data_IF_009617522492
#
_entry.id   IF_009617522492
#
_cell.length_a   1.000
_cell.length_b   1.000
_cell.length_c   1.000
_cell.angle_alpha   90.00
_cell.angle_beta   90.00
_cell.angle_gamma   90.00
#
_symmetry.space_group_name_H-M   'P 1'
#
loop_
_entity.id
_entity.type
_entity.pdbx_description
1 polymer ?
#
# COMPACT_ATOMS: atom_id res chain seq x y z
N UNK A 1 -10.90 24.09 -12.92
CA UNK A 1 -10.26 22.72 -13.04
C UNK A 1 -10.74 21.61 -13.50
N UNK A 2 -10.24 20.47 -14.46
CA UNK A 2 -11.47 19.54 -14.81
C UNK A 2 -12.05 18.70 -13.98
N UNK A 3 -12.64 17.91 -13.80
CA UNK A 3 -13.36 17.36 -13.10
C UNK A 3 -12.98 16.00 -13.46
N UNK A 4 -12.49 15.01 -11.88
CA UNK A 4 -11.90 14.33 -12.01
C UNK A 4 -12.90 13.30 -12.66
N UNK A 5 -12.29 12.45 -13.38
CA UNK A 5 -12.71 10.70 -14.35
C UNK A 5 -13.55 9.92 -13.19
N UNK A 6 -12.35 9.92 -12.16
CA UNK A 6 -13.06 8.94 -10.91
C UNK A 6 -11.81 9.21 -9.73
N UNK A 7 -12.27 8.66 -8.60
CA UNK A 7 -11.16 9.12 -7.44
C UNK A 7 -11.53 7.64 -6.25
N UNK A 8 -10.17 7.82 -6.26
CA UNK A 8 -9.74 6.36 -5.35
C UNK A 8 -9.23 6.59 -3.75
N UNK A 9 -9.29 5.84 -2.45
CA UNK A 9 -8.17 6.12 -1.28
C UNK A 9 -7.73 5.02 -1.38
N UNK A 10 -5.72 5.29 -1.08
CA UNK A 10 -4.87 4.57 -1.02
C UNK A 10 -4.96 4.17 0.50
N UNK A 11 -4.95 3.18 1.32
CA UNK A 11 -4.61 2.83 2.50
C UNK A 11 -3.64 1.94 3.23
N UNK A 12 -2.17 2.29 3.21
CA UNK A 12 -1.09 1.03 3.62
C UNK A 12 -1.48 0.43 4.80
N UNK A 13 -0.60 -0.50 5.28
CA UNK A 13 -0.37 -1.35 6.10
C UNK A 13 -1.13 -1.31 7.30
N UNK A 14 -2.03 -2.22 7.14
CA UNK A 14 -3.11 -2.47 8.24
C UNK A 14 -2.83 -2.59 9.53
N UNK A 15 -2.22 -3.89 9.65
CA UNK A 15 -1.53 -5.11 10.39
C UNK A 15 -2.71 -5.33 11.64
N UNK A 16 -4.02 -5.97 11.09
CA UNK A 16 -4.72 -6.36 11.88
C UNK A 16 -4.36 -7.74 12.67
N UNK A 17 -4.67 -7.85 13.99
CA UNK A 17 -4.26 -9.37 14.43
C UNK A 17 -5.20 -9.30 15.34
N UNK A 18 -5.78 -11.34 15.47
CA UNK A 18 -6.78 -11.20 16.07
C UNK A 18 -6.29 -11.75 17.82
N UNK A 19 -5.31 -10.61 18.15
CA UNK A 19 -5.23 -11.15 19.78
C UNK A 19 -5.68 -10.03 20.25
N UNK A 20 -6.91 -9.94 21.83
CA UNK A 20 -7.71 -8.97 22.23
C UNK A 20 -7.28 -8.06 21.98
N UNK A 21 -5.82 -7.63 23.19
CA UNK A 21 -5.19 -6.47 23.74
C UNK A 21 -4.60 -5.68 22.50
N UNK A 22 -4.36 -6.57 20.97
CA UNK A 22 -3.78 -5.92 19.93
C UNK A 22 -5.02 -5.18 19.29
N UNK A 23 -6.36 -6.06 19.11
CA UNK A 23 -7.32 -5.80 18.14
C UNK A 23 -8.22 -4.02 18.83
N UNK A 24 -8.14 -4.08 20.30
CA UNK A 24 -8.73 -3.06 21.09
C UNK A 24 -7.72 -1.88 20.83
N UNK A 25 -6.25 -2.05 20.88
CA UNK A 25 -5.42 -0.85 20.58
C UNK A 25 -5.40 -0.50 19.22
N UNK A 26 -6.03 -1.33 18.39
CA UNK A 26 -6.09 -1.57 17.20
C UNK A 26 -7.31 -0.61 16.07
N UNK A 27 -8.37 -0.91 17.03
CA UNK A 27 -9.09 -0.48 16.79
C UNK A 27 -9.65 0.97 17.23
N UNK A 28 -9.49 1.12 18.49
CA UNK A 28 -9.17 2.59 19.30
C UNK A 28 -7.94 3.75 17.91
N UNK A 29 -7.30 3.26 17.49
CA UNK A 29 -6.41 4.28 17.28
C UNK A 29 -7.27 4.50 15.65
N UNK A 30 -7.99 3.37 14.57
CA UNK A 30 -8.35 3.16 13.44
C UNK A 30 -9.78 3.92 13.04
N UNK A 31 -10.03 4.06 14.70
CA UNK A 31 -11.49 4.83 14.45
C UNK A 31 -11.46 6.49 14.16
N UNK A 32 -10.56 6.74 13.96
CA UNK A 32 -10.48 8.54 13.68
C UNK A 32 -10.45 8.30 12.03
N UNK A 33 -9.47 7.06 11.94
CA UNK A 33 -9.65 7.07 10.13
C UNK A 33 -10.91 7.04 9.42
N UNK A 34 -11.57 6.16 9.87
CA UNK A 34 -12.75 5.61 9.39
C UNK A 34 -14.48 6.53 9.69
N UNK A 35 -13.96 7.32 10.65
CA UNK A 35 -15.13 8.03 10.88
C UNK A 35 -15.01 9.65 10.66
N UNK A 36 -13.36 9.78 10.33
CA UNK A 36 -13.43 11.24 8.98
C UNK A 36 -13.54 10.67 7.88
N UNK A 37 -13.20 9.66 7.31
CA UNK A 37 -13.19 9.20 6.09
C UNK A 37 -15.03 8.81 5.55
N UNK A 38 -15.52 8.50 6.28
CA UNK A 38 -17.12 8.62 6.53
C UNK A 38 -17.94 9.94 5.94
N UNK A 39 -17.12 10.87 6.73
CA UNK A 39 -17.23 12.15 6.68
C UNK A 39 -17.12 13.12 5.58
N UNK A 40 -15.99 12.65 5.02
CA UNK A 40 -15.58 12.90 3.67
C UNK A 40 -16.00 12.53 2.48
N UNK A 41 -16.59 10.85 2.41
CA UNK A 41 -16.95 10.42 1.22
C UNK A 41 -18.71 11.16 1.60
N UNK A 42 -19.67 11.49 2.41
CA UNK A 42 -20.98 11.98 2.57
C UNK A 42 -20.88 13.70 2.30
N UNK A 43 -19.60 14.33 2.23
CA UNK A 43 -19.80 15.52 1.89
C UNK A 43 -19.30 15.59 0.26
N UNK A 44 -18.21 14.99 0.04
CA UNK A 44 -17.74 14.70 -1.38
C UNK A 44 -17.94 13.56 -2.67
N UNK A 45 -18.60 12.77 -1.73
CA UNK A 45 -19.33 11.61 -2.68
C UNK A 45 -18.16 10.41 -2.63
N UNK A 46 -18.65 9.52 -2.81
CA UNK A 46 -17.90 8.02 -2.96
C UNK A 46 -16.48 7.74 -3.37
N UNK A 47 -16.05 7.39 -2.91
CA UNK A 47 -14.36 6.92 -3.77
C UNK A 47 -14.89 5.83 -5.27
N UNK A 48 -14.49 5.44 -6.30
CA UNK A 48 -14.86 4.15 -6.71
C UNK A 48 -14.44 2.96 -6.36
N UNK A 49 -13.32 3.29 -5.21
CA UNK A 49 -13.08 1.98 -4.76
C UNK A 49 -11.89 2.59 -3.65
N UNK A 50 -11.36 1.69 -2.75
CA UNK A 50 -10.21 1.80 -1.78
C UNK A 50 -9.16 0.43 -2.47
N UNK A 51 -8.28 0.45 -1.74
CA UNK A 51 -6.69 -0.11 -1.98
C UNK A 51 -5.66 -0.48 -1.32
N UNK A 52 -5.05 -1.56 -0.76
CA UNK A 52 -3.99 -1.48 0.11
C UNK A 52 -3.39 -2.75 -1.12
N UNK A 53 -1.81 -1.76 -0.63
CA UNK A 53 -1.24 -2.94 -1.39
C UNK A 53 -0.18 -4.50 -0.72
N UNK A 54 -0.83 -3.87 0.78
CA UNK A 54 -0.17 -5.28 1.44
C UNK A 54 -0.29 -5.14 3.21
N UNK A 55 0.10 -6.00 3.67
CA UNK A 55 -0.10 -5.78 5.20
C UNK A 55 -1.25 -5.77 5.97
N UNK A 56 -2.44 -6.26 5.31
CA UNK A 56 -3.56 -6.20 5.71
C UNK A 56 -3.48 -6.93 7.62
N UNK A 57 -2.77 -7.93 7.48
CA UNK A 57 -2.97 -8.67 8.47
C UNK A 57 -1.36 -8.43 9.37
N UNK A 58 -1.39 -8.90 10.47
CA UNK A 58 0.24 -9.04 11.20
C UNK A 58 0.67 -10.26 11.17
N UNK A 59 0.09 -11.17 11.14
CA UNK A 59 0.39 -12.66 10.67
C UNK A 59 -0.62 -13.44 9.46
N UNK A 60 -0.50 -14.49 8.98
CA UNK A 60 -1.37 -14.97 8.00
C UNK A 60 -2.35 -15.95 8.84
N UNK A 61 -1.89 -15.69 10.19
CA UNK A 61 -3.35 -16.28 10.65
C UNK A 61 -5.01 -16.48 10.19
N UNK A 62 -5.63 -17.39 9.84
CA UNK A 62 -6.44 -17.60 9.45
C UNK A 62 -8.18 -16.40 10.08
N UNK A 63 -7.99 -15.87 11.43
CA UNK A 63 -8.63 -15.21 12.14
C UNK A 63 -8.52 -13.53 12.11
N UNK A 64 -7.01 -13.47 11.24
CA UNK A 64 -6.23 -11.90 11.12
C UNK A 64 -7.03 -12.02 9.89
N UNK A 65 -7.05 -12.73 9.08
CA UNK A 65 -8.15 -12.36 7.93
C UNK A 65 -9.53 -11.90 7.83
N UNK A 66 -10.23 -12.89 8.41
CA UNK A 66 -11.70 -12.91 9.38
C UNK A 66 -11.70 -11.38 9.92
N UNK A 67 -11.02 -10.87 10.77
CA UNK A 67 -11.27 -9.59 11.41
C UNK A 67 -11.20 -8.85 10.25
N UNK A 68 -10.38 -8.53 9.63
CA UNK A 68 -10.06 -7.81 8.82
C UNK A 68 -10.51 -7.73 7.65
N UNK A 69 -11.65 -8.47 6.97
CA UNK A 69 -12.38 -8.67 6.08
C UNK A 69 -14.01 -7.91 6.42
N UNK A 70 -14.19 -9.00 8.35
CA UNK A 70 -15.34 -8.08 8.67
C UNK A 70 -15.38 -6.83 8.90
N UNK A 71 -14.08 -6.03 9.44
CA UNK A 71 -14.05 -4.49 9.89
C UNK A 71 -14.20 -4.08 8.70
N UNK A 72 -13.12 -4.22 7.43
CA UNK A 72 -12.96 -3.59 6.69
C UNK A 72 -14.71 -3.28 5.34
N UNK A 73 -15.36 -4.65 5.94
CA UNK A 73 -16.68 -4.65 5.11
C UNK A 73 -17.48 -4.08 6.00
N UNK A 74 -17.50 -3.63 7.09
CA UNK A 74 -18.13 -2.85 8.20
C UNK A 74 -18.09 -1.54 7.93
N UNK A 75 -17.13 -0.93 7.39
CA UNK A 75 -16.51 0.56 7.44
C UNK A 75 -16.56 1.03 6.28
N UNK A 76 -16.17 -0.03 4.73
CA UNK A 76 -16.26 0.85 4.03
C UNK A 76 -17.87 0.57 3.00
N UNK A 77 -19.07 -0.04 3.66
CA UNK A 77 -20.12 -1.20 3.11
C UNK A 77 -19.61 -1.40 1.61
N UNK A 78 -20.82 -0.73 0.60
CA UNK A 78 -20.62 -1.77 -0.50
C UNK A 78 -19.33 -0.71 -1.49
N UNK A 79 -18.11 -0.19 -1.32
CA UNK A 79 -17.32 0.84 -1.27
C UNK A 79 -16.63 -0.23 -1.77
N UNK A 80 -15.90 -1.26 -2.78
CA UNK A 80 -14.94 -1.89 -3.75
C UNK A 80 -13.83 -1.78 -2.33
N UNK A 81 -13.42 -3.04 -2.21
CA UNK A 81 -11.54 -2.92 -1.55
C UNK A 81 -11.33 -3.85 -2.29
N UNK A 82 -9.53 -3.82 -2.68
CA UNK A 82 -8.89 -4.43 -3.38
C UNK A 82 -7.79 -4.79 -2.15
N UNK A 83 -7.65 -5.85 -2.57
CA UNK A 83 -6.42 -6.07 -1.31
C UNK A 83 -5.01 -6.57 -2.11
N UNK A 84 -3.72 -6.13 -1.88
CA UNK A 84 -2.90 -6.75 -1.67
C UNK A 84 -2.28 -7.70 -0.84
N UNK A 85 -1.28 -8.13 -0.99
CA UNK A 85 -0.02 -9.06 -0.29
C UNK A 85 0.89 -7.87 -0.17
N UNK A 86 1.56 -8.35 1.05
CA UNK A 86 2.70 -7.82 1.94
C UNK A 86 3.45 -8.92 2.65
N UNK A 87 4.47 -8.29 2.70
CA UNK A 87 5.41 -9.23 3.92
C UNK A 87 4.65 -9.80 5.34
N UNK A 88 3.91 -9.75 5.93
CA UNK A 88 2.87 -10.07 6.82
C UNK A 88 2.18 -10.79 6.44
N UNK A 89 1.52 -10.92 5.18
CA UNK A 89 0.51 -12.14 4.78
C UNK A 89 1.73 -13.80 4.52
N UNK A 90 3.09 -13.52 4.85
CA UNK A 90 3.87 -13.88 4.75
C UNK A 90 4.72 -14.67 6.43
N UNK A 91 4.16 -13.45 7.03
CA UNK A 91 4.45 -14.42 8.63
C UNK A 91 3.33 -15.12 9.32
N UNK A 92 4.18 -16.68 9.46
CA UNK A 92 3.31 -17.02 10.12
C UNK A 92 3.01 -16.42 11.48
N UNK A 93 1.40 -17.52 12.54
CA UNK A 93 1.33 -17.32 13.66
C UNK A 93 2.48 -17.87 14.83
N UNK A 94 2.71 -16.30 15.50
CA UNK A 94 4.03 -16.78 16.10
C UNK A 94 5.74 -17.33 15.74
N UNK A 95 5.94 -17.32 14.26
CA UNK A 95 7.17 -17.36 13.73
C UNK A 95 6.92 -19.01 12.86
N UNK A 96 5.79 -19.62 12.52
CA UNK A 96 5.97 -20.75 12.08
C UNK A 96 4.90 -20.62 10.67
N UNK A 97 5.55 -21.29 9.53
CA UNK A 97 4.61 -22.13 8.11
C UNK A 97 3.75 -21.33 7.21
N UNK A 98 4.52 -20.32 6.36
CA UNK A 98 3.74 -19.55 5.17
C UNK A 98 3.06 -20.36 4.22
N UNK A 99 3.24 -21.61 4.33
CA UNK A 99 3.43 -22.43 2.98
C UNK A 99 1.66 -22.50 2.40
N UNK A 100 0.59 -22.08 3.33
CA UNK A 100 -0.77 -22.21 3.14
C UNK A 100 -1.56 -20.37 2.43
N UNK A 101 -0.44 -19.15 3.34
CA UNK A 101 -0.91 -18.14 2.89
C UNK A 101 -1.60 -17.97 1.59
N UNK A 102 -1.21 -18.45 0.31
CA UNK A 102 -1.73 -17.97 -0.99
C UNK A 102 -3.32 -18.45 -0.95
N UNK A 103 -3.33 -19.67 -1.06
CA UNK A 103 -4.97 -20.28 -0.66
C UNK A 103 -5.80 -19.62 0.63
N UNK A 104 -5.26 -19.21 1.72
CA UNK A 104 -5.96 -18.50 2.27
C UNK A 104 -5.90 -17.09 2.17
N UNK A 105 -5.68 -16.69 1.58
CA UNK A 105 -5.81 -14.94 1.05
C UNK A 105 -7.04 -15.24 -0.24
N UNK A 106 -6.55 -15.96 -0.98
CA UNK A 106 -7.58 -16.17 -2.17
C UNK A 106 -8.72 -16.63 -2.20
N UNK A 107 -8.95 -17.58 -0.69
CA UNK A 107 -10.55 -17.64 -0.11
C UNK A 107 -10.83 -16.85 0.62
N UNK A 108 -10.45 -16.20 1.14
CA UNK A 108 -11.19 -14.96 2.18
C UNK A 108 -11.26 -13.52 1.27
N UNK A 109 -10.33 -12.97 0.01
CA UNK A 109 -10.67 -12.03 -0.05
C UNK A 109 -11.49 -12.35 -2.17
N UNK A 110 -11.49 -13.99 -2.34
CA UNK A 110 -11.77 -13.86 -3.77
C UNK A 110 -10.94 -13.44 -4.90
N UNK A 111 -9.96 -13.59 -4.48
CA UNK A 111 -8.37 -12.69 -5.59
C UNK A 111 -7.11 -13.46 -5.80
N UNK A 112 -7.01 -14.06 -6.89
CA UNK A 112 -5.72 -14.63 -7.00
C UNK A 112 -4.84 -13.25 -6.47
N UNK A 113 -3.42 -13.92 -5.96
CA UNK A 113 -1.96 -12.85 -5.32
C UNK A 113 -1.98 -11.30 -6.47
N UNK A 114 -1.78 -11.98 -7.87
CA UNK A 114 -2.02 -11.07 -8.69
C UNK A 114 -2.98 -10.86 -10.05
N UNK A 115 -3.48 -9.61 -10.03
CA UNK A 115 -4.76 -9.75 -10.74
C UNK A 115 -4.86 -7.76 -11.03
N UNK A 116 -5.56 -7.78 -12.00
CA UNK A 116 -6.07 -6.56 -12.57
C UNK A 116 -7.29 -6.24 -12.39
N UNK A 117 -7.48 -5.03 -12.60
CA UNK A 117 -9.05 -5.10 -12.88
C UNK A 117 -9.40 -3.01 -13.74
N UNK A 118 -10.91 -2.91 -14.29
CA UNK A 118 -11.06 -1.74 -15.08
C UNK A 118 -11.49 -0.81 -14.16
N UNK A 119 -11.52 0.23 -14.22
CA UNK A 119 -12.07 1.13 -13.39
C UNK A 119 -12.41 2.65 -14.24
N UNK A 120 -13.77 2.81 -14.56
CA UNK A 120 -13.79 4.23 -15.45
C UNK A 120 -12.46 4.62 -16.61
N UNK A 121 -12.30 3.60 -17.72
CA UNK A 121 -11.40 3.88 -18.41
C UNK A 121 -10.02 4.01 -18.01
N UNK A 122 -9.49 3.52 -16.98
CA UNK A 122 -8.03 3.31 -16.83
C UNK A 122 -7.95 1.39 -16.40
N UNK A 123 -6.48 1.35 -15.87
CA UNK A 123 -6.38 0.25 -15.21
C UNK A 123 -5.81 -0.17 -14.23
N UNK A 124 -6.19 -0.74 -13.31
CA UNK A 124 -5.58 -1.04 -12.02
C UNK A 124 -4.67 -2.31 -12.33
N UNK A 125 -3.48 -2.17 -11.48
CA UNK A 125 -2.87 -3.96 -11.25
C UNK A 125 -2.20 -4.08 -10.12
N UNK A 126 -2.70 -4.95 -9.59
CA UNK A 126 -1.91 -5.64 -8.57
C UNK A 126 -0.79 -6.66 -8.81
N UNK A 127 0.18 -6.35 -8.16
CA UNK A 127 1.44 -7.28 -7.93
C UNK A 127 1.34 -8.01 -6.74
N UNK A 128 1.82 -9.35 -6.38
CA UNK A 128 2.38 -10.25 -5.49
C UNK A 128 3.81 -9.97 -5.07
N UNK A 129 3.72 -9.29 -3.86
CA UNK A 129 4.96 -9.33 -2.86
C UNK A 129 6.16 -10.66 -2.79
N UNK A 130 7.20 -10.78 -3.28
CA UNK A 130 8.39 -11.86 -3.35
C UNK A 130 8.06 -12.61 -2.32
N UNK A 131 7.93 -14.23 -2.98
CA UNK A 131 7.61 -15.05 -1.46
C UNK A 131 8.58 -15.25 -0.86
N UNK A 132 8.94 -14.87 0.92
CA UNK A 132 10.12 -15.04 0.84
C UNK A 132 10.65 -16.52 1.09
N UNK A 133 9.65 -17.53 1.41
CA UNK A 133 10.08 -18.53 1.37
C UNK A 133 10.80 -19.41 0.07
N UNK A 134 10.59 -18.88 -0.86
CA UNK A 134 10.89 -19.34 -1.74
C UNK A 134 13.06 -18.66 -2.01
N UNK A 135 13.24 -17.73 -1.23
CA UNK A 135 14.49 -17.27 -1.43
C UNK A 135 15.61 -17.54 -1.15
N UNK A 136 16.69 -17.15 -1.89
CA UNK A 136 17.92 -18.16 -1.09
C UNK A 136 18.37 -17.35 -0.06
N UNK A 137 18.04 -16.05 0.15
CA UNK A 137 18.66 -15.41 1.00
C UNK A 137 16.96 -14.39 1.58
N UNK A 138 16.10 -14.78 2.58
CA UNK A 138 15.22 -14.25 2.62
C UNK A 138 15.46 -12.41 3.22
N UNK A 139 17.03 -11.67 3.44
CA UNK A 139 16.60 -10.57 3.07
C UNK A 139 16.69 -9.97 2.10
N UNK A 140 16.97 -10.56 0.95
CA UNK A 140 16.91 -9.84 -0.28
C UNK A 140 15.72 -10.45 -0.93
N UNK A 141 14.80 -9.22 -1.51
CA UNK A 141 13.60 -9.80 -2.37
C UNK A 141 13.77 -9.67 -3.85
N UNK A 142 13.07 -10.47 -4.60
CA UNK A 142 13.14 -10.55 -5.79
C UNK A 142 11.88 -10.97 -6.27
N UNK A 143 11.51 -9.98 -7.13
CA UNK A 143 10.15 -10.36 -7.81
C UNK A 143 10.48 -11.19 -8.82
N UNK A 144 9.47 -12.21 -8.82
CA UNK A 144 9.28 -13.71 -9.70
C UNK A 144 9.09 -13.12 -11.12
N UNK A 145 9.60 -14.21 -12.20
CA UNK A 145 9.81 -14.07 -13.63
C UNK A 145 8.12 -13.98 -13.83
N UNK A 146 7.19 -14.96 -13.27
CA UNK A 146 5.85 -14.65 -13.09
C UNK A 146 5.61 -13.60 -12.58
N UNK A 147 5.61 -12.99 -11.98
CA UNK A 147 5.17 -11.61 -11.39
C UNK A 147 5.61 -10.34 -12.91
N UNK A 148 6.60 -10.42 -13.26
CA UNK A 148 7.34 -9.15 -13.99
C UNK A 148 6.49 -9.60 -15.50
N UNK A 149 6.11 -11.18 -15.99
CA UNK A 149 5.67 -11.15 -16.77
C UNK A 149 4.09 -10.79 -17.08
N UNK A 150 3.71 -11.01 -15.71
CA UNK A 150 2.17 -10.36 -15.89
C UNK A 150 2.04 -8.91 -15.56
N UNK A 151 3.14 -8.00 -15.26
CA UNK A 151 3.13 -6.79 -15.09
C UNK A 151 2.93 -6.05 -16.87
N UNK A 152 4.21 -7.37 -17.22
CA UNK A 152 4.42 -6.40 -18.93
C UNK A 152 2.96 -6.57 -19.80
N UNK A 153 2.80 -8.15 -19.76
CA UNK A 153 1.52 -8.77 -20.68
C UNK A 153 0.14 -7.95 -19.88
N UNK A 154 0.24 -7.19 -18.57
CA UNK A 154 -1.15 -6.09 -18.82
C UNK A 154 -0.62 -4.96 -19.06
N UNK A 155 0.55 -4.79 -18.75
CA UNK A 155 0.20 -2.98 -19.38
C UNK A 155 0.75 -3.39 -21.03
N UNK A 156 0.62 -4.25 -21.64
CA UNK A 156 1.28 -4.28 -23.16
C UNK A 156 -0.81 -4.26 -23.27
N UNK A 157 -1.39 -4.93 -22.78
CA UNK A 157 -2.84 -5.70 -23.07
C UNK A 157 -3.60 -4.17 -22.88
N UNK A 158 -3.53 -3.33 -22.08
CA UNK A 158 -4.31 -2.02 -21.78
C UNK A 158 -3.06 -0.82 -22.61
N UNK A 159 -2.49 -0.92 -23.06
CA UNK A 159 -1.64 0.31 -23.96
C UNK A 159 -1.91 1.22 -24.00
N UNK A 160 -3.62 1.45 -24.66
CA UNK A 160 -4.23 2.73 -24.90
C UNK A 160 -5.22 3.18 -23.60
N UNK A 161 -5.02 2.61 -22.41
CA UNK A 161 -5.70 3.52 -21.03
C UNK A 161 -4.43 3.79 -19.87
N UNK A 162 -4.42 4.51 -19.41
CA UNK A 162 -3.83 4.92 -18.28
C UNK A 162 -3.58 3.86 -16.76
N UNK A 163 -2.83 3.44 -16.88
CA UNK A 163 -2.34 1.92 -15.76
C UNK A 163 -1.93 2.76 -14.61
N UNK A 164 -2.32 2.23 -12.97
CA UNK A 164 -2.11 2.20 -11.77
C UNK A 164 -1.73 0.49 -11.48
N UNK A 165 -0.20 0.53 -10.68
CA UNK A 165 0.63 -0.52 -10.92
C UNK A 165 0.65 -0.46 -9.00
N UNK A 166 -0.18 -1.37 -8.05
CA UNK A 166 0.37 -1.36 -6.97
C UNK A 166 1.27 -2.70 -6.99
N UNK A 167 2.29 -2.48 -5.47
CA UNK A 167 3.13 -3.46 -5.32
C UNK A 167 3.31 -3.11 -3.64
N UNK A 168 3.79 -4.09 -2.46
CA UNK A 168 3.60 -3.75 -1.26
C UNK A 168 4.98 -3.17 -1.10
N UNK A 169 6.01 -3.23 -1.54
CA UNK A 169 7.43 -2.98 -1.51
C UNK A 169 7.54 -1.93 -2.40
N UNK A 170 7.98 -0.49 -2.36
CA UNK A 170 8.89 -0.07 -3.11
C UNK A 170 9.80 -0.10 -3.73
N UNK A 171 9.64 0.40 -5.27
CA UNK A 171 11.45 -0.06 -6.05
C UNK A 171 12.74 0.95 -5.53
N UNK A 172 13.44 0.27 -5.44
CA UNK A 172 15.24 0.72 -5.16
C UNK A 172 14.60 2.38 -4.81
N UNK A 173 15.43 3.22 -4.16
CA UNK A 173 15.13 4.65 -4.53
C UNK A 173 14.17 5.61 -5.15
N UNK A 174 12.94 5.08 -4.34
CA UNK A 174 11.36 5.79 -4.38
C UNK A 174 11.44 6.24 -3.47
N UNK A 175 11.82 5.39 -2.20
CA UNK A 175 11.32 6.60 -1.07
C UNK A 175 12.73 6.36 0.19
N UNK A 176 12.75 7.82 1.04
CA UNK A 176 13.86 7.88 1.63
C UNK A 176 13.44 7.98 3.26
N UNK A 177 14.60 7.73 3.82
CA UNK A 177 14.29 8.02 5.35
C UNK A 177 14.22 9.72 5.87
N UNK A 178 13.31 9.96 6.61
CA UNK A 178 13.38 10.88 7.24
C UNK A 178 14.99 11.33 7.99
N UNK A 179 15.34 12.60 7.75
CA UNK A 179 16.89 13.48 7.97
C UNK A 179 16.46 13.72 9.70
N UNK A 180 17.72 13.49 10.36
CA UNK A 180 17.64 13.35 11.83
C UNK A 180 18.60 12.61 12.60
N UNK A 181 19.22 12.65 13.91
CA UNK A 181 19.71 11.81 14.20
C UNK A 181 19.51 10.66 14.94
N UNK A 182 20.10 9.79 14.03
CA UNK A 182 19.98 8.12 14.00
C UNK A 182 18.59 7.49 12.99
N UNK A 183 18.47 6.63 12.73
CA UNK A 183 17.35 5.87 11.82
C UNK A 183 15.99 6.18 12.29
N UNK A 184 15.37 6.70 11.35
CA UNK A 184 13.77 7.21 11.96
C UNK A 184 12.75 6.24 11.09
N UNK A 185 13.43 6.31 9.65
CA UNK A 185 12.35 5.35 8.85
C UNK A 185 13.34 4.16 8.42
N UNK A 186 12.49 3.01 8.18
CA UNK A 186 12.76 2.27 6.78
C UNK A 186 12.67 3.07 5.72
N UNK A 187 13.75 2.62 4.95
CA UNK A 187 13.66 2.96 3.22
C UNK A 187 14.03 2.03 2.30
N UNK A 188 13.27 2.61 0.92
CA UNK A 188 13.88 1.68 -0.09
C UNK A 188 15.30 1.52 -0.44
N UNK A 189 16.30 1.83 0.03
CA UNK A 189 17.54 1.63 0.22
C UNK A 189 18.24 0.09 0.89
N UNK A 190 17.10 0.19 1.85
CA UNK A 190 17.35 -0.90 2.66
C UNK A 190 17.22 -2.62 1.47
N UNK A 191 18.17 -3.28 1.87
CA UNK A 191 17.50 -4.92 1.55
C UNK A 191 16.15 -5.11 2.01
N UNK A 192 15.53 -5.74 1.58
CA UNK A 192 14.17 -6.82 1.96
C UNK A 192 13.35 -5.43 1.46
N UNK A 193 13.68 -4.04 1.75
CA UNK A 193 12.41 -2.69 1.73
C UNK A 193 12.43 -2.71 0.94
N UNK A 194 13.15 -2.55 -0.60
CA UNK A 194 12.83 -3.14 -2.16
C UNK A 194 13.46 -4.28 -2.80
N UNK A 195 12.99 -4.27 -3.92
CA UNK A 195 13.24 -5.72 -4.57
C UNK A 195 14.65 -5.02 -5.28
N UNK A 196 15.71 -6.10 -5.20
CA UNK A 196 17.14 -6.74 -5.72
C UNK A 196 16.76 -6.13 -7.10
N UNK A 197 15.85 -6.53 -8.00
CA UNK A 197 15.69 -6.45 -9.79
C UNK A 197 14.88 -5.57 -9.59
N UNK A 198 14.52 -4.23 -8.95
CA UNK A 198 14.15 -2.96 -9.22
C UNK A 198 14.24 -2.41 -10.56
N UNK A 199 15.35 -2.71 -11.13
CA UNK A 199 16.14 -2.26 -12.29
C UNK A 199 14.68 -2.65 -13.73
N UNK A 200 14.56 -4.45 -13.55
CA UNK A 200 13.65 -4.75 -14.58
C UNK A 200 12.42 -4.55 -14.58
N UNK A 201 11.63 -4.06 -13.28
CA UNK A 201 10.53 -3.33 -12.92
C UNK A 201 10.56 -1.94 -13.90
N UNK A 202 11.40 -1.35 -13.92
CA UNK A 202 11.65 0.52 -14.39
C UNK A 202 11.59 -0.37 -15.97
N UNK A 203 12.58 -1.37 -16.34
CA UNK A 203 12.82 -1.94 -17.80
C UNK A 203 11.51 -1.95 -18.56
N UNK A 204 10.33 -2.70 -17.57
CA UNK A 204 8.81 -2.88 -18.03
C UNK A 204 8.51 -2.11 -17.99
N UNK A 205 8.50 -0.98 -17.71
CA UNK A 205 7.72 0.14 -17.26
C UNK A 205 8.26 1.11 -18.44
N UNK A 206 9.21 1.25 -19.06
CA UNK A 206 9.59 2.32 -19.56
C UNK A 206 9.00 2.10 -20.83
N UNK A 207 9.24 0.56 -21.37
CA UNK A 207 8.30 0.39 -22.45
C UNK A 207 6.65 0.38 -22.39
N UNK A 208 6.46 0.88 -21.58
CA UNK A 208 4.63 1.04 -21.27
C UNK A 208 4.11 2.30 -21.24
N UNK A 209 3.83 3.33 -22.15
CA UNK A 209 3.60 4.77 -21.71
C UNK A 209 2.59 4.99 -21.15
N UNK A 210 1.45 3.57 -20.63
CA UNK A 210 -0.02 3.79 -20.22
C UNK A 210 0.76 4.17 -18.72
N UNK A 211 1.60 3.24 -18.51
CA UNK A 211 1.98 3.12 -16.43
C UNK A 211 2.10 4.59 -16.04
N UNK A 212 1.54 5.17 -15.54
CA UNK A 212 1.41 6.49 -14.92
C UNK A 212 1.69 6.61 -13.17
N UNK A 213 0.82 5.46 -12.96
CA UNK A 213 1.03 5.65 -11.15
C UNK A 213 1.87 4.06 -10.87
N UNK A 214 2.92 4.32 -9.47
CA UNK A 214 2.89 3.26 -9.03
C UNK A 214 2.99 3.69 -7.61
N UNK A 215 2.15 2.49 -6.66
CA UNK A 215 1.91 2.76 -5.00
C UNK A 215 2.18 1.73 -4.39
N UNK A 216 3.15 1.82 -3.45
CA UNK A 216 3.61 0.61 -2.44
C UNK A 216 3.05 0.94 -1.25
N UNK A 217 3.66 0.61 -0.02
CA UNK A 217 3.64 1.05 1.66
C UNK A 217 5.29 0.46 1.74
N UNK A 218 4.45 -0.64 2.97
CA UNK A 218 6.01 -1.45 3.49
C UNK A 218 7.04 -0.60 4.24
N UNK A 219 7.48 0.45 4.54
CA UNK A 219 8.31 0.84 4.51
C UNK A 219 8.22 1.67 5.89
N UNK A 220 6.43 2.12 6.34
CA UNK A 220 5.84 2.78 7.49
C UNK A 220 6.77 4.11 7.52
N UNK A 221 7.18 4.64 6.41
CA UNK A 221 7.85 6.13 6.65
C UNK A 221 6.96 7.09 7.09
N UNK A 222 7.36 8.49 7.86
CA UNK A 222 6.64 9.85 7.84
C UNK A 222 6.45 10.25 6.92
N UNK A 223 5.11 11.32 7.40
CA UNK A 223 4.72 11.94 6.16
C UNK A 223 5.87 12.79 5.02
N UNK A 224 6.91 13.13 6.13
CA UNK A 224 8.33 14.24 5.52
C UNK A 224 9.63 12.88 4.72
N UNK A 225 9.00 11.70 5.02
CA UNK A 225 9.75 11.03 4.19
C UNK A 225 10.07 11.38 3.09
N UNK A 226 11.64 11.63 2.32
CA UNK A 226 11.92 12.39 0.99
C UNK A 226 11.57 11.41 0.22
N UNK A 227 11.01 11.63 -0.85
CA UNK A 227 10.29 10.73 -2.07
C UNK A 227 9.18 10.03 -1.38
N UNK A 228 8.41 10.53 -0.79
CA UNK A 228 7.11 10.13 -0.49
C UNK A 228 6.19 9.37 -1.48
N UNK A 229 5.89 10.70 -2.60
CA UNK A 229 5.78 11.22 -3.54
C UNK A 229 6.80 11.37 -4.54
N UNK A 230 7.11 10.82 -5.46
CA UNK A 230 8.25 11.39 -6.39
C UNK A 230 8.04 10.99 -7.67
N UNK A 231 9.01 11.55 -8.63
CA UNK A 231 8.57 11.65 -10.20
C UNK A 231 10.05 10.98 -11.01
N UNK A 232 10.03 9.99 -11.84
CA UNK A 232 10.91 9.49 -12.73
C UNK A 232 10.83 9.77 -14.12
N UNK A 233 11.28 9.53 -14.99
CA UNK A 233 10.88 9.81 -16.23
C UNK A 233 11.60 8.41 -16.69
N UNK A 234 11.08 7.19 -17.17
CA UNK A 234 11.62 6.05 -17.82
C UNK A 234 11.08 6.37 -19.35
N UNK A 235 12.43 6.46 -20.53
CA UNK A 235 12.07 6.22 -21.09
C UNK A 235 11.58 7.85 -21.65
N UNK A 236 10.54 7.75 -22.39
CA UNK A 236 9.64 8.92 -22.96
C UNK A 236 8.42 9.88 -22.17
N UNK A 237 8.31 8.89 -21.12
CA UNK A 237 7.20 9.45 -20.44
C UNK A 237 7.17 9.15 -18.62
N UNK A 238 6.78 10.46 -17.84
CA UNK A 238 6.92 10.13 -16.79
C UNK A 238 6.04 8.93 -15.73
N UNK A 239 6.94 8.22 -14.73
CA UNK A 239 5.82 8.04 -13.90
C UNK A 239 5.90 8.16 -12.42
N UNK A 240 4.86 8.37 -11.48
CA UNK A 240 5.16 8.79 -9.82
C UNK A 240 5.14 7.50 -9.70
N UNK A 241 5.85 7.71 -8.14
CA UNK A 241 6.09 6.61 -7.33
C UNK A 241 5.57 7.34 -5.87
N UNK A 242 4.74 6.38 -5.45
CA UNK A 242 4.20 7.18 -4.44
C UNK A 242 4.20 5.75 -3.59
N UNK A 243 4.83 5.91 -2.20
CA UNK A 243 4.61 5.38 -0.62
C UNK A 243 3.62 5.62 0.11
N UNK A 244 2.62 4.84 0.30
CA UNK A 244 1.70 4.96 1.54
C UNK A 244 1.80 4.41 2.37
N UNK A 245 1.80 5.50 3.65
CA UNK A 245 1.96 5.57 4.84
C UNK A 245 0.59 4.13 5.49
N UNK A 246 1.49 3.67 6.78
CA UNK A 246 0.27 2.90 7.75
C UNK A 246 -0.41 4.01 8.23
N UNK A 247 -1.50 3.81 8.20
CA UNK A 247 -2.37 4.80 9.60
C UNK A 247 -2.02 3.27 10.97
N UNK A 248 -1.47 2.19 11.26
CA UNK A 248 -1.52 1.93 12.31
C UNK A 248 -0.30 2.41 12.91
N UNK A 249 1.11 2.60 12.11
CA UNK A 249 1.95 2.93 12.78
C UNK A 249 2.88 3.56 11.64
N UNK A 250 4.08 4.68 12.00
CA UNK A 250 4.64 4.87 11.19
C UNK A 250 6.04 4.93 11.96
N UNK A 251 7.75 4.82 11.20
CA UNK A 251 8.53 5.32 12.09
C UNK A 251 9.20 3.90 12.57
N UNK A 252 10.95 3.83 12.48
CA UNK A 252 11.56 3.16 13.15
C UNK A 252 11.55 2.90 14.23
N UNK A 253 11.37 1.89 15.15
CA UNK A 253 11.70 1.74 16.43
C UNK A 253 10.01 2.04 17.44
N UNK A 254 9.05 2.39 16.57
CA UNK A 254 7.56 2.74 17.16
C UNK A 254 6.10 1.99 16.73
N UNK A 255 5.45 2.07 16.78
CA UNK A 255 4.25 1.64 16.73
C UNK A 255 3.77 0.69 18.01
N UNK A 256 2.95 -0.52 17.78
CA UNK A 256 2.72 -1.06 19.27
C UNK A 256 3.84 -2.40 19.55
N UNK A 257 3.50 -2.60 20.74
CA UNK A 257 4.45 -3.99 21.65
C UNK A 257 3.60 -4.51 22.12
N UNK A 258 3.23 -5.56 21.47
CA UNK A 258 2.77 -6.52 22.72
C UNK A 258 3.70 -7.28 23.60
N UNK A 259 2.81 -7.60 25.00
CA UNK A 259 3.43 -7.91 25.79
C UNK A 259 3.71 -9.53 25.43
N UNK A 260 4.67 -10.03 26.23
CA UNK A 260 5.14 -11.40 26.32
C UNK A 260 3.78 -12.57 26.47
N UNK A 261 2.67 -11.99 27.77
CA UNK A 261 1.73 -13.04 27.66
C UNK A 261 0.75 -12.27 26.74
N UNK A 262 0.82 -12.09 26.00
CA UNK A 262 -0.15 -11.21 24.81
C UNK A 262 -1.40 -10.30 25.26
N UNK A 263 -1.28 -10.31 26.56
CA UNK A 263 -2.53 -9.46 27.56
C UNK A 263 -2.79 -8.15 27.22
N UNK A 264 -1.96 -7.45 27.22
CA UNK A 264 -1.51 -5.84 27.03
C UNK A 264 -0.57 -5.72 25.65
N UNK A 265 -0.84 -4.26 25.22
CA UNK A 265 -0.41 -3.86 23.91
C UNK A 265 0.40 -2.19 24.08
N UNK A 266 1.53 -2.12 24.46
CA UNK A 266 1.72 -0.31 24.49
C UNK A 266 2.40 0.40 23.04
N UNK A 267 1.18 1.00 23.05
CA UNK A 267 1.68 2.11 21.77
C UNK A 267 2.82 3.42 21.82
N UNK A 268 3.73 3.15 20.67
CA UNK A 268 4.48 4.23 20.94
C UNK A 268 4.65 4.98 19.23
N UNK A 269 3.87 6.27 20.07
CA UNK A 269 3.84 6.95 18.53
C UNK A 269 4.95 7.55 18.19
N UNK A 270 4.98 7.87 17.05
CA UNK A 270 5.90 8.44 16.00
C UNK A 270 5.75 9.69 16.40
N UNK A 271 6.50 10.91 15.89
CA UNK A 271 6.55 12.59 15.76
C UNK A 271 6.93 12.78 14.32
N UNK A 272 5.77 13.69 13.96
CA UNK A 272 4.35 13.93 14.52
C UNK A 272 3.45 12.70 14.51
N UNK A 273 2.88 12.25 16.00
CA UNK A 273 1.84 11.02 15.58
C UNK A 273 0.93 11.43 14.71
N UNK A 274 0.38 10.67 13.40
CA UNK A 274 -0.53 11.14 12.29
C UNK A 274 -1.11 9.65 12.09
N UNK A 275 -2.49 9.53 11.60
CA UNK A 275 -2.93 8.67 11.35
C UNK A 275 -3.03 8.84 9.67
N UNK A 276 -2.91 8.08 8.66
CA UNK A 276 -2.75 8.78 7.23
C UNK A 276 -3.58 8.27 6.28
N UNK A 277 -4.09 8.84 5.18
CA UNK A 277 -4.32 7.78 4.43
C UNK A 277 -4.16 8.73 2.82
N UNK A 278 -4.61 8.31 1.91
CA UNK A 278 -3.92 9.37 0.43
C UNK A 278 -4.99 9.16 -0.40
N UNK A 279 -5.68 10.63 -0.60
CA UNK A 279 -6.92 10.23 -1.87
C UNK A 279 -6.30 10.62 -3.16
N UNK A 280 -6.58 9.85 -4.09
CA UNK A 280 -6.31 9.59 -5.57
C UNK A 280 -7.47 10.45 -6.38
N UNK A 281 -7.50 11.84 -7.23
CA UNK A 281 -8.12 12.04 -7.72
C UNK A 281 -7.74 11.81 -9.58
N UNK A 282 -8.40 11.18 -10.31
CA UNK A 282 -7.77 10.43 -11.29
C UNK A 282 -8.23 11.50 -12.71
N UNK A 283 -7.62 12.25 -13.75
CA UNK A 283 -7.89 13.10 -14.67
C UNK A 283 -7.11 12.40 -15.57
N UNK A 284 -7.60 12.83 -17.27
CA UNK A 284 -7.12 12.53 -18.22
C UNK A 284 -5.44 12.52 -18.61
N UNK A 285 -4.90 13.62 -17.75
CA UNK A 285 -3.86 14.41 -18.07
C UNK A 285 -3.11 14.10 -16.71
N UNK A 286 -3.65 13.80 -15.64
CA UNK A 286 -2.81 13.74 -14.37
C UNK A 286 -3.58 13.50 -13.26
N UNK A 287 -2.74 13.35 -12.24
CA UNK A 287 -3.65 13.00 -10.85
C UNK A 287 -3.83 13.97 -10.16
N UNK A 288 -4.16 14.36 -9.04
CA UNK A 288 -4.08 15.06 -7.52
C UNK A 288 -3.93 13.79 -6.89
N UNK A 289 -3.23 14.19 -5.90
CA UNK A 289 -2.98 12.86 -4.83
C UNK A 289 -2.37 13.83 -3.87
N UNK A 290 -3.78 13.08 -2.59
CA UNK A 290 -3.73 14.39 -1.06
C UNK A 290 -3.15 12.98 -0.10
N UNK A 291 -2.65 13.72 0.72
CA UNK A 291 -2.48 13.01 2.04
C UNK A 291 -3.17 13.78 3.40
N UNK A 292 -4.10 13.06 3.99
CA UNK A 292 -5.17 13.14 4.86
C UNK A 292 -4.35 13.00 6.50
N UNK A 293 -4.56 13.78 7.28
CA UNK A 293 -3.83 13.46 8.56
C UNK A 293 -5.60 13.48 9.80
N UNK A 294 -6.01 12.05 9.87
CA UNK A 294 -7.21 11.88 9.78
C UNK A 294 -7.21 12.19 11.71
N UNK A 295 -6.18 12.39 12.36
CA UNK A 295 -6.41 12.53 13.81
C UNK A 295 -6.62 14.29 14.00
N UNK A 296 -6.02 14.98 12.97
CA UNK A 296 -6.09 16.38 13.28
C UNK A 296 -7.24 16.98 12.28
N UNK A 297 -7.89 15.75 11.47
CA UNK A 297 -8.60 15.96 10.27
C UNK A 297 -8.40 17.72 9.95
N UNK A 298 -7.01 16.96 9.19
CA UNK A 298 -6.00 18.44 7.87
C UNK A 298 -5.49 16.98 6.65
N UNK A 299 -5.78 18.22 5.95
CA UNK A 299 -4.78 17.62 4.54
C UNK A 299 -3.79 18.30 4.79
N UNK A 300 -2.40 17.36 4.84
CA UNK A 300 -0.81 17.51 4.87
C UNK A 300 -0.40 17.94 3.47
N UNK A 301 -0.62 17.45 2.50
CA UNK A 301 0.10 17.89 1.17
C UNK A 301 -0.67 17.75 -0.07
N UNK A 302 -0.63 17.67 -0.72
CA UNK A 302 -1.04 17.84 -2.45
C UNK A 302 0.04 17.80 -3.52
N UNK A 303 -0.02 16.65 -4.48
CA UNK A 303 1.02 16.78 -5.19
C UNK A 303 -0.50 17.04 -6.79
N UNK A 304 -0.17 17.62 -7.14
CA UNK A 304 -0.60 17.54 -8.85
C UNK A 304 0.80 16.82 -9.69
N UNK A 305 0.45 15.46 -10.57
CA UNK A 305 1.62 14.90 -10.93
C UNK A 305 0.80 14.17 -12.79
N UNK A 306 1.75 14.77 -13.53
CA UNK A 306 1.13 14.43 -14.96
C UNK A 306 1.16 13.20 -15.04
N UNK A 307 0.26 12.68 -16.21
CA UNK A 307 0.23 11.70 -17.04
C UNK A 307 0.80 11.71 -18.47
N UNK A 308 1.26 10.90 -19.17
CA UNK A 308 1.64 10.64 -20.47
C UNK A 308 0.18 10.81 -21.21
N UNK A 309 0.04 11.65 -21.86
CA UNK A 309 -1.30 11.65 -22.91
C UNK A 309 -0.55 11.25 -24.01
N UNK A 310 -1.25 10.74 -24.92
CA UNK A 310 -1.12 9.72 -26.44
C UNK A 310 -1.78 11.49 -27.21
#
# INVERSE_FOLDING_TARGET
MSQPIFSFWGLGDFHYRAIKAWNDCHTQRLSALFDDLHELWQADGQPAFCVSPGDLIDTCAPENYELARTSLKAQLGDIPFYPGVGNHEYHGPDGEDPTGMAATFTAMWDKPLRYSWEVEGAVCVMLDYPDPTTLADPQRVYLSQETLTFLDTTLQQYQDRPAIVFLHCPLHNTVLGREGEGKRDYHSLEHFFAPENSAEVRAIIARHQNACLFISGHTHSGWEAPHLVTIEHLGEHPITYVNLMSPWYTGYQKGPVLSDDHQSVRYRADDPDIIPSFSFQIHGDRASIRIRNHATKSWLKEWNVPFHTK
#
